data_IF_029407214044
#
_entry.id   IF_029407214044
#
_cell.length_a   1.000
_cell.length_b   1.000
_cell.length_c   1.000
_cell.angle_alpha   90.00
_cell.angle_beta   90.00
_cell.angle_gamma   90.00
#
_symmetry.space_group_name_H-M   'P 1'
#
loop_
_entity.id
_entity.type
_entity.pdbx_description
1 polymer ?
#
# COMPACT_ATOMS: atom_id res chain seq x y z
N UNK A 1 11.51 -15.57 -7.56
CA UNK A 1 11.08 -15.75 -6.08
C UNK A 1 9.70 -15.92 -6.50
N UNK A 2 8.77 -16.43 -5.39
CA UNK A 2 7.61 -15.95 -5.99
C UNK A 2 7.03 -14.18 -5.47
N UNK A 3 6.17 -13.60 -6.59
CA UNK A 3 6.32 -12.22 -6.17
C UNK A 3 5.38 -12.00 -4.81
N UNK A 4 5.85 -12.05 -3.79
CA UNK A 4 4.77 -11.62 -2.42
C UNK A 4 4.08 -9.93 -2.26
N UNK A 5 3.28 -9.97 -2.75
CA UNK A 5 2.39 -8.63 -2.56
C UNK A 5 1.45 -8.92 -1.28
N UNK A 6 1.22 -7.46 -1.02
CA UNK A 6 0.23 -7.41 0.09
C UNK A 6 -0.86 -6.54 -0.14
N UNK A 7 -2.23 -6.84 0.25
CA UNK A 7 -3.30 -6.52 -0.51
C UNK A 7 -4.21 -6.07 0.96
N UNK A 8 -4.24 -4.99 0.43
CA UNK A 8 -5.13 -3.87 1.74
C UNK A 8 -7.01 -3.92 1.12
N UNK A 9 -7.58 -4.97 2.16
CA UNK A 9 -9.03 -4.37 1.36
C UNK A 9 -9.65 -3.50 2.63
N UNK A 10 -10.01 -2.54 2.42
CA UNK A 10 -10.56 -1.31 3.26
C UNK A 10 -12.39 -1.36 3.30
N UNK A 11 -12.49 -0.78 4.53
CA UNK A 11 -13.64 -0.64 5.32
C UNK A 11 -15.34 -0.11 3.95
N UNK A 12 -15.95 -0.12 4.10
CA UNK A 12 -16.72 0.91 3.09
C UNK A 12 -16.69 2.30 4.11
N UNK A 13 -16.89 3.45 2.97
CA UNK A 13 -16.78 4.18 3.52
C UNK A 13 -15.53 4.98 2.84
N UNK A 14 -14.39 4.48 3.01
CA UNK A 14 -13.10 5.09 2.19
C UNK A 14 -12.98 4.66 0.62
N UNK A 15 -12.85 6.22 0.50
CA UNK A 15 -12.99 6.54 -1.16
C UNK A 15 -11.45 6.11 -2.04
N UNK A 16 -11.37 5.41 -3.25
CA UNK A 16 -10.35 5.28 -3.95
C UNK A 16 -9.28 6.12 -4.00
N UNK A 17 -9.48 7.75 -3.77
CA UNK A 17 -8.67 8.96 -3.95
C UNK A 17 -7.92 8.87 -2.38
N UNK A 18 -8.66 8.54 -1.21
CA UNK A 18 -8.14 8.83 -0.02
C UNK A 18 -7.12 7.47 0.04
N UNK A 19 -7.34 6.14 -0.28
CA UNK A 19 -6.72 5.04 -0.54
C UNK A 19 -4.91 6.09 -1.53
N UNK A 20 -5.13 6.37 -2.26
CA UNK A 20 -4.11 6.95 -3.57
C UNK A 20 -3.57 7.83 -2.63
N UNK A 21 -4.02 8.85 -1.73
CA UNK A 21 -3.68 10.28 -1.11
C UNK A 21 -2.30 9.36 0.20
N UNK A 22 -2.86 8.26 0.85
CA UNK A 22 -1.92 7.69 1.89
C UNK A 22 -0.80 6.93 0.74
N UNK A 23 -1.07 5.88 -0.39
CA UNK A 23 -0.35 6.01 -0.78
C UNK A 23 1.10 6.81 -1.32
N UNK A 24 0.40 7.49 -2.34
CA UNK A 24 1.43 8.80 -2.39
C UNK A 24 2.28 9.26 -1.38
N UNK A 25 1.61 9.44 0.32
CA UNK A 25 2.31 9.81 1.06
C UNK A 25 3.38 9.43 1.84
N UNK A 26 3.36 7.64 1.84
CA UNK A 26 4.26 6.58 1.97
C UNK A 26 5.75 6.27 0.65
N UNK A 27 5.32 6.41 -0.70
CA UNK A 27 6.07 6.78 -1.43
C UNK A 27 6.49 7.70 -1.25
N UNK A 28 6.14 8.87 -1.17
CA UNK A 28 7.13 10.09 -0.87
C UNK A 28 8.31 9.84 0.24
N UNK A 29 7.30 9.73 1.27
CA UNK A 29 8.66 9.10 2.58
C UNK A 29 9.63 7.91 2.24
N UNK A 30 9.09 6.64 1.28
CA UNK A 30 9.89 6.06 0.84
C UNK A 30 11.14 6.83 0.09
N UNK A 31 10.89 7.67 -0.67
CA UNK A 31 11.86 8.19 -1.61
C UNK A 31 12.58 9.27 -0.59
N UNK A 32 12.34 9.81 0.39
CA UNK A 32 13.33 10.35 1.07
C UNK A 32 14.46 9.43 1.88
N UNK A 33 13.57 8.44 2.37
CA UNK A 33 14.67 7.18 3.08
C UNK A 33 15.45 6.35 1.91
N UNK A 34 15.06 5.83 0.40
CA UNK A 34 15.52 5.01 -0.19
C UNK A 34 16.60 6.05 -1.40
N UNK A 35 15.90 7.06 -1.36
CA UNK A 35 15.98 7.81 -2.91
C UNK A 35 14.87 8.01 -3.29
N UNK A 36 14.52 8.63 -4.46
CA UNK A 36 13.37 9.09 -5.04
C UNK A 36 13.66 8.09 -6.52
N UNK A 37 14.70 8.30 -6.99
CA UNK A 37 14.95 6.46 -7.97
C UNK A 37 14.15 5.84 -7.72
N UNK A 38 14.76 5.14 -6.87
CA UNK A 38 14.55 3.76 -6.27
C UNK A 38 13.53 3.65 -5.30
N UNK A 39 12.91 4.57 -4.95
CA UNK A 39 11.55 4.78 -4.67
C UNK A 39 10.65 4.67 -5.76
N UNK A 40 10.68 5.18 -6.79
CA UNK A 40 9.54 5.61 -7.80
C UNK A 40 9.83 4.11 -8.49
N UNK A 41 10.88 2.98 -8.81
CA UNK A 41 11.16 1.99 -9.35
C UNK A 41 10.54 0.65 -8.69
N UNK A 42 10.60 1.14 -7.20
CA UNK A 42 10.43 -0.53 -6.09
C UNK A 42 9.17 -0.22 -5.55
N UNK A 43 8.37 0.79 -5.38
CA UNK A 43 7.07 1.32 -4.80
C UNK A 43 5.47 0.75 -5.72
N UNK A 44 5.64 -0.26 -6.46
CA UNK A 44 4.98 -1.03 -7.52
C UNK A 44 3.61 -0.66 -7.10
N UNK A 45 2.36 -0.24 -7.14
CA UNK A 45 0.91 -0.86 -6.23
C UNK A 45 0.09 -0.65 -7.87
N UNK A 46 -1.33 -0.82 -7.52
CA UNK A 46 -2.45 -0.81 -7.91
C UNK A 46 -3.43 -0.21 -6.76
N UNK A 47 -4.84 -0.12 -7.52
CA UNK A 47 -5.44 0.44 -6.47
C UNK A 47 -7.04 -0.07 -7.50
N UNK A 48 -8.27 -0.74 -7.09
CA UNK A 48 -9.44 -1.11 -6.92
C UNK A 48 -10.60 -0.01 -6.78
N UNK A 49 -11.63 -0.23 -7.19
CA UNK A 49 -12.87 0.34 -7.24
C UNK A 49 -13.33 -0.49 -6.75
N UNK A 50 -14.34 -0.08 -5.26
CA UNK A 50 -15.77 -0.79 -4.71
C UNK A 50 -15.16 -2.73 -4.41
N UNK A 51 -15.05 -2.49 -3.51
CA UNK A 51 -14.52 -2.03 -2.16
C UNK A 51 -13.34 -1.36 -2.55
N UNK A 52 -12.98 -0.57 -1.72
CA UNK A 52 -11.40 -0.37 -2.28
C UNK A 52 -10.46 -0.86 -1.93
N UNK A 53 -9.58 -1.36 -2.75
CA UNK A 53 -8.44 -2.47 -2.20
C UNK A 53 -7.00 -1.73 -3.35
N UNK A 54 -6.21 -1.78 -1.93
CA UNK A 54 -4.91 -1.48 -3.21
C UNK A 54 -3.70 -3.11 -2.76
N UNK A 55 -3.09 -3.23 -4.04
CA UNK A 55 -2.20 -4.00 -3.94
C UNK A 55 -0.28 -3.45 -3.63
N UNK A 56 -0.29 -3.81 -2.84
CA UNK A 56 1.59 -3.23 -2.93
C UNK A 56 2.50 -4.42 -3.34
N UNK A 57 3.77 -4.64 -4.29
CA UNK A 57 4.62 -5.41 -4.20
C UNK A 57 5.69 -4.95 -3.00
N UNK A 58 5.49 -6.23 -2.18
CA UNK A 58 6.82 -6.19 -1.01
C UNK A 58 7.63 -7.16 -1.05
N UNK A 59 8.05 -7.59 -2.57
CA UNK A 59 9.14 -8.40 -3.05
C UNK A 59 10.55 -7.36 -2.60
N UNK A 60 10.47 -5.94 -2.43
CA UNK A 60 11.79 -5.31 -2.53
C UNK A 60 11.59 -4.34 -0.55
N UNK A 61 12.57 -4.02 -0.15
CA UNK A 61 12.67 -3.14 0.70
C UNK A 61 11.62 -1.92 0.87
N UNK A 62 11.69 -1.44 -0.15
CA UNK A 62 10.49 -0.14 -0.14
C UNK A 62 9.61 -0.47 -0.39
N UNK A 63 8.99 -1.14 -1.28
CA UNK A 63 7.69 -2.27 -1.19
C UNK A 63 7.28 -2.31 0.24
N UNK A 64 7.89 -2.96 0.89
CA UNK A 64 7.90 -3.58 2.30
C UNK A 64 7.73 -2.18 3.19
N UNK A 65 8.50 -1.17 2.95
CA UNK A 65 8.34 0.24 3.60
C UNK A 65 6.88 0.34 3.53
N UNK A 66 6.95 0.82 2.14
CA UNK A 66 5.39 1.48 2.00
C UNK A 66 4.30 0.61 2.21
N UNK A 67 3.89 -0.31 2.40
CA UNK A 67 3.10 -1.43 2.67
C UNK A 67 3.46 -1.01 4.36
N UNK A 68 4.39 -0.97 5.12
CA UNK A 68 4.29 -0.67 6.78
C UNK A 68 3.64 0.98 6.79
N UNK A 69 3.91 1.38 6.44
CA UNK A 69 3.72 3.30 6.00
C UNK A 69 2.43 3.46 5.65
N UNK A 70 1.33 2.53 5.27
CA UNK A 70 0.10 2.14 4.81
C UNK A 70 -0.63 2.14 5.88
N UNK A 71 -0.02 0.75 6.40
CA UNK A 71 -0.62 0.19 7.75
C UNK A 71 -0.81 1.04 8.85
N UNK A 72 0.27 1.61 8.84
CA UNK A 72 0.58 2.37 10.05
C UNK A 72 -0.41 3.87 10.48
N UNK A 73 -0.44 4.37 8.55
CA UNK A 73 -1.68 5.80 8.52
C UNK A 73 -2.82 5.36 8.74
N UNK A 74 -3.12 4.42 8.25
CA UNK A 74 -5.20 3.42 8.26
C UNK A 74 -5.22 3.22 9.87
N UNK A 75 -4.22 2.35 10.83
CA UNK A 75 -4.39 2.21 11.56
C UNK A 75 -4.55 3.62 12.76
N UNK A 76 -3.53 4.51 12.72
CA UNK A 76 -3.56 5.78 13.06
C UNK A 76 -4.74 6.84 12.97
N UNK A 77 -5.23 6.99 12.28
CA UNK A 77 -6.25 7.68 11.30
C UNK A 77 -7.60 7.55 11.53
N UNK A 78 -7.88 5.78 11.64
CA UNK A 78 -9.40 5.06 11.75
C UNK A 78 -9.30 4.12 12.27
N UNK A 79 -8.19 3.60 12.86
CA UNK A 79 -8.29 2.31 13.98
C UNK A 79 -8.21 1.06 13.37
N UNK A 80 -7.50 0.16 13.68
CA UNK A 80 -7.25 -1.32 13.45
C UNK A 80 -8.49 -1.85 12.66
N UNK A 81 -9.57 -1.40 12.47
CA UNK A 81 -10.67 -2.13 12.09
C UNK A 81 -11.65 -1.69 10.90
N UNK A 82 -10.62 -0.86 10.03
CA UNK A 82 -10.79 0.01 9.07
C UNK A 82 -9.99 -0.73 7.88
N UNK A 83 -8.87 -1.54 7.67
CA UNK A 83 -8.74 -2.12 6.55
C UNK A 83 -8.81 -3.63 7.32
N UNK A 84 -8.62 -4.80 6.42
CA UNK A 84 -8.15 -5.79 6.29
C UNK A 84 -6.61 -6.35 5.40
N UNK A 85 -5.45 -6.73 5.99
CA UNK A 85 -4.29 -7.30 5.06
C UNK A 85 -4.12 -8.59 4.65
N UNK A 86 -3.77 -9.04 3.85
CA UNK A 86 -4.05 -10.24 3.06
C UNK A 86 -2.52 -10.65 2.21
N UNK A 87 -1.90 -11.70 2.43
CA UNK A 87 -1.14 -12.15 1.66
C UNK A 87 -0.97 -12.75 0.15
N UNK A 88 -0.28 -12.49 -1.13
CA UNK A 88 -0.94 -12.43 -2.18
C UNK A 88 0.45 -12.94 -3.03
N UNK A 89 -0.09 -14.27 -4.06
CA UNK A 89 1.35 -14.55 -4.77
C UNK A 89 0.72 -13.92 -5.99
N UNK A 90 -0.38 -13.39 -6.59
CA UNK A 90 -0.40 -12.73 -8.14
C UNK A 90 -0.99 -11.61 -7.74
N UNK A 91 -0.43 -10.65 -9.34
CA UNK A 91 -1.20 -9.39 -9.07
C UNK A 91 -2.37 -9.04 -9.43
N UNK A 92 -3.50 -9.80 -8.47
CA UNK A 92 -5.10 -9.15 -8.61
C UNK A 92 -5.32 -8.40 -7.33
N UNK A 93 -6.45 -7.27 -7.87
CA UNK A 93 -7.13 -7.18 -7.03
C UNK A 93 -8.43 -7.41 -6.74
#
# INVERSE_FOLDING_TARGET
MPAKFCKFVFADGISRSYVENIIDQAVFLAAYAFGRDRAARDSASAVADDPPRCLIDVSTDVGRYVAEGIAESFTRLRGDRSFEIYQADKWKL
#
